data_IF_396655019773
#
_entry.id   IF_396655019773
#
_cell.length_a   1.000
_cell.length_b   1.000
_cell.length_c   1.000
_cell.angle_alpha   90.00
_cell.angle_beta   90.00
_cell.angle_gamma   90.00
#
_symmetry.space_group_name_H-M   'P 1'
#
loop_
_entity.id
_entity.type
_entity.pdbx_description
1 polymer ?
#
# COMPACT_ATOMS: atom_id res chain seq x y z
N UNK A 1 -0.30 16.50 2.72
CA UNK A 1 -1.42 15.88 2.45
C UNK A 1 -1.39 14.66 0.69
N UNK A 2 -1.82 13.50 1.25
CA UNK A 2 -1.56 12.77 -0.15
C UNK A 2 -2.88 11.99 -0.38
N UNK A 3 -3.64 11.36 -1.82
CA UNK A 3 -4.49 10.47 -1.81
C UNK A 3 -4.08 9.15 -2.01
N UNK A 4 -4.82 8.30 -1.95
CA UNK A 4 -4.88 6.92 -2.52
C UNK A 4 -6.36 6.41 -2.90
N UNK A 5 -6.03 5.95 -4.72
CA UNK A 5 -6.95 5.02 -5.01
C UNK A 5 -6.64 4.31 -5.39
N UNK A 6 -7.63 2.82 -5.90
CA UNK A 6 -7.19 1.99 -6.69
C UNK A 6 -7.94 2.50 -8.21
N UNK A 7 -7.12 2.20 -9.27
CA UNK A 7 -7.22 2.15 -10.43
C UNK A 7 -7.74 0.55 -10.96
N UNK A 8 -7.34 -0.44 -10.67
CA UNK A 8 -8.00 -1.69 -9.98
C UNK A 8 -7.81 -2.27 -9.49
N UNK A 9 -8.47 -3.70 -9.20
CA UNK A 9 -7.95 -4.78 -7.67
C UNK A 9 -6.42 -4.86 -7.69
N UNK A 10 -5.24 -4.53 -8.60
CA UNK A 10 -4.02 -4.66 -8.49
C UNK A 10 -3.30 -3.39 -8.57
N UNK A 11 -3.67 -2.62 -8.90
CA UNK A 11 -2.96 -1.30 -8.86
C UNK A 11 -3.98 -0.19 -8.05
N UNK A 12 -2.80 -0.08 -7.57
CA UNK A 12 -2.59 1.68 -6.44
C UNK A 12 -1.95 2.92 -7.07
N UNK A 13 -3.03 3.61 -6.77
CA UNK A 13 -2.18 5.28 -7.31
C UNK A 13 -2.36 5.83 -6.04
N UNK A 14 -1.41 6.33 -5.68
CA UNK A 14 -0.92 7.57 -4.93
C UNK A 14 -0.54 8.86 -5.85
N UNK A 15 -1.63 9.95 -5.00
CA UNK A 15 -1.50 11.34 -5.27
C UNK A 15 -0.67 12.11 -4.36
N UNK A 16 0.24 12.79 -4.52
CA UNK A 16 0.83 13.33 -3.49
C UNK A 16 1.49 14.94 -4.37
N UNK A 17 1.20 16.06 -3.65
CA UNK A 17 1.36 17.23 -3.94
C UNK A 17 1.59 17.07 -5.93
N UNK A 18 2.58 17.35 -6.86
CA UNK A 18 2.11 17.13 -7.83
C UNK A 18 2.57 16.22 -8.70
N UNK A 19 3.55 14.91 -8.02
CA UNK A 19 3.30 13.71 -8.33
C UNK A 19 2.46 12.99 -8.38
N UNK A 20 2.22 12.25 -9.46
CA UNK A 20 1.27 10.30 -9.10
C UNK A 20 2.02 9.59 -9.94
N UNK A 21 2.23 8.54 -8.53
CA UNK A 21 2.78 6.96 -8.77
C UNK A 21 1.62 6.11 -9.11
N UNK A 22 1.52 4.93 -9.70
CA UNK A 22 0.91 3.81 -9.64
C UNK A 22 1.56 2.75 -9.18
N UNK A 23 1.50 1.93 -9.18
CA UNK A 23 2.07 0.45 -8.38
C UNK A 23 1.23 -0.54 -8.67
N UNK A 24 1.32 -1.30 -9.80
CA UNK A 24 0.52 -2.57 -10.50
C UNK A 24 1.34 -3.84 -9.28
N UNK A 25 0.48 -3.93 -8.01
CA UNK A 25 1.55 -5.36 -7.18
C UNK A 25 1.31 -6.45 -7.59
N UNK A 26 0.35 -6.90 -9.04
CA UNK A 26 0.21 -8.32 -9.41
C UNK A 26 1.52 -8.19 -10.45
N UNK A 27 2.01 -7.16 -11.07
CA UNK A 27 2.96 -6.96 -12.09
C UNK A 27 4.54 -6.77 -11.94
N UNK A 28 4.48 -6.30 -10.32
CA UNK A 28 5.95 -5.49 -9.41
C UNK A 28 6.20 -4.56 -10.33
N UNK A 29 5.55 -3.61 -11.27
CA UNK A 29 5.47 -2.31 -11.55
C UNK A 29 5.41 -0.88 -10.91
N UNK A 30 6.28 -0.03 -11.03
CA UNK A 30 6.03 0.99 -10.45
C UNK A 30 5.62 1.95 -11.85
N UNK A 31 5.13 3.07 -12.06
CA UNK A 31 4.82 3.78 -12.86
C UNK A 31 4.76 5.02 -12.79
N UNK A 32 6.03 5.82 -12.85
CA UNK A 32 5.75 7.16 -12.02
C UNK A 32 5.65 8.16 -13.48
N UNK A 33 5.13 8.15 -14.51
CA UNK A 33 4.90 9.03 -15.52
C UNK A 33 5.68 9.35 -16.69
N UNK A 34 5.40 9.81 -17.63
CA UNK A 34 6.56 10.02 -18.61
C UNK A 34 7.78 10.79 -18.97
N UNK A 35 8.11 11.11 -17.37
CA UNK A 35 9.62 11.58 -17.21
C UNK A 35 10.04 10.57 -16.79
N UNK A 36 9.95 9.81 -16.20
CA UNK A 36 10.70 8.89 -14.73
C UNK A 36 10.56 7.52 -15.37
N UNK A 37 9.20 6.88 -15.98
CA UNK A 37 9.23 6.15 -16.69
C UNK A 37 8.96 4.49 -15.88
N UNK A 38 8.53 3.77 -16.30
CA UNK A 38 8.55 2.11 -15.61
C UNK A 38 9.92 1.91 -14.77
N UNK A 39 9.33 1.40 -13.61
CA UNK A 39 10.73 1.24 -12.76
C UNK A 39 9.97 0.08 -11.75
N UNK A 40 11.05 -1.86 -12.06
CA UNK A 40 10.94 -2.96 -12.11
C UNK A 40 11.95 -3.26 -11.26
N UNK A 41 11.09 -4.47 -10.13
CA UNK A 41 12.47 -5.07 -9.43
C UNK A 41 12.63 -4.61 -7.95
N UNK A 42 13.03 -4.91 -7.05
CA UNK A 42 13.69 -4.64 -5.94
C UNK A 42 14.63 -3.32 -6.16
N UNK A 43 14.76 -2.35 -5.15
CA UNK A 43 15.24 -1.00 -5.05
C UNK A 43 14.60 -0.01 -3.94
N UNK A 44 15.78 1.27 -4.09
CA UNK A 44 14.75 2.47 -3.31
C UNK A 44 14.75 3.76 -4.14
N UNK A 45 13.69 3.57 -4.37
CA UNK A 45 13.13 4.91 -5.26
C UNK A 45 12.61 6.32 -4.64
N UNK A 46 12.82 7.60 -5.26
CA UNK A 46 12.08 8.38 -4.72
C UNK A 46 11.38 9.30 -5.91
N UNK A 47 10.11 9.90 -5.92
CA UNK A 47 9.56 10.35 -6.66
C UNK A 47 8.76 11.28 -5.99
N UNK A 48 10.03 12.58 -6.20
CA UNK A 48 9.03 13.56 -5.36
C UNK A 48 9.17 13.10 -3.54
N UNK A 49 7.82 13.58 -2.81
CA UNK A 49 7.77 13.56 -1.88
C UNK A 49 8.03 12.15 -1.19
N UNK A 50 7.11 10.76 -2.09
CA UNK A 50 7.21 9.33 -1.99
C UNK A 50 8.24 8.89 -1.99
N UNK A 51 8.31 7.90 -1.05
CA UNK A 51 9.86 7.25 -0.87
C UNK A 51 9.58 6.05 -1.05
N UNK A 52 9.99 4.84 -2.12
CA UNK A 52 9.67 3.61 -2.30
C UNK A 52 10.82 2.99 -1.90
N UNK A 53 10.15 1.69 -1.04
CA UNK A 53 11.42 0.48 -0.99
C UNK A 53 10.46 -0.86 -1.37
N UNK A 54 11.30 -1.30 -2.65
CA UNK A 54 10.49 -2.66 -3.19
C UNK A 54 11.96 -3.53 -2.47
N UNK A 55 10.98 -4.13 -1.94
CA UNK A 55 11.96 -5.54 -1.37
C UNK A 55 11.77 -6.68 -2.04
N UNK A 56 12.39 -7.70 -2.41
CA UNK A 56 12.54 -9.18 -2.97
C UNK A 56 11.89 -10.32 -1.65
N UNK A 57 11.00 -10.39 -1.99
CA UNK A 57 11.17 -11.77 -1.12
C UNK A 57 10.60 -13.36 -2.42
N UNK A 58 10.54 -14.42 -1.38
CA UNK A 58 10.92 -15.46 -2.18
C UNK A 58 9.96 -15.57 -3.06
N UNK A 59 8.41 -15.43 -3.31
CA UNK A 59 7.35 -15.23 -3.93
C UNK A 59 7.25 -14.00 -4.72
N UNK A 60 8.18 -13.04 -4.72
CA UNK A 60 7.69 -11.56 -5.58
C UNK A 60 8.28 -10.33 -4.98
N UNK A 61 7.42 -9.31 -4.98
CA UNK A 61 8.09 -8.19 -4.62
C UNK A 61 7.05 -7.49 -3.47
N UNK A 62 7.38 -7.00 -2.55
CA UNK A 62 6.68 -6.10 -1.10
C UNK A 62 7.05 -4.90 -1.51
N UNK A 63 6.79 -4.04 -1.15
CA UNK A 63 6.65 -2.34 -1.00
C UNK A 63 5.78 -1.94 0.15
N UNK A 64 7.23 -0.90 0.92
CA UNK A 64 6.85 -0.01 1.62
C UNK A 64 7.15 1.05 1.28
N UNK A 65 6.34 2.38 1.30
CA UNK A 65 6.25 3.44 0.93
C UNK A 65 5.95 4.34 1.72
N UNK A 66 6.67 5.34 2.08
CA UNK A 66 6.56 7.05 2.86
C UNK A 66 6.09 8.05 2.81
N UNK A 67 5.70 8.52 3.16
CA UNK A 67 4.69 9.62 2.24
C UNK A 67 4.00 10.41 3.29
N UNK A 68 4.28 12.11 3.74
CA UNK A 68 3.93 12.35 4.65
C UNK A 68 4.35 12.36 6.39
N UNK A 69 4.82 11.28 6.10
CA UNK A 69 5.50 10.90 7.76
C UNK A 69 3.58 9.68 7.77
N UNK A 70 3.68 9.10 6.94
CA UNK A 70 2.81 7.72 6.72
C UNK A 70 3.30 6.79 6.29
N UNK A 71 3.66 5.62 6.84
CA UNK A 71 3.92 4.41 6.57
C UNK A 71 2.71 3.65 5.48
N UNK A 72 2.89 3.09 4.42
CA UNK A 72 2.57 2.11 3.83
C UNK A 72 2.91 1.26 3.03
N UNK A 73 2.55 -0.46 3.27
CA UNK A 73 2.69 -1.54 3.29
C UNK A 73 1.91 -1.94 1.87
N UNK A 74 2.48 -2.88 0.85
CA UNK A 74 1.70 -3.65 -0.51
C UNK A 74 2.11 -4.60 -0.16
N UNK A 75 1.51 -5.91 -0.11
CA UNK A 75 1.99 -7.02 0.14
C UNK A 75 0.51 -7.81 -0.89
N UNK A 76 1.27 -8.21 -2.18
CA UNK A 76 0.22 -9.24 -2.83
C UNK A 76 0.54 -10.31 -3.35
N UNK A 77 2.17 -10.51 -2.75
CA UNK A 77 2.65 -12.14 -3.27
C UNK A 77 2.16 -12.92 -1.56
N UNK A 78 2.95 -13.93 -1.58
CA UNK A 78 2.68 -15.19 -0.80
C UNK A 78 3.87 -14.83 0.39
N UNK A 79 3.50 -13.93 1.47
CA UNK A 79 4.88 -13.74 2.36
C UNK A 79 4.69 -14.25 3.85
N UNK A 80 6.11 -14.50 3.98
CA UNK A 80 5.79 -15.59 5.24
C UNK A 80 6.10 -14.29 6.82
N UNK A 81 6.09 -14.79 7.92
CA UNK A 81 6.46 -13.33 9.26
C UNK A 81 7.35 -13.00 8.87
N UNK A 82 8.68 -13.32 8.38
CA UNK A 82 9.92 -13.06 7.94
C UNK A 82 10.24 -12.19 7.36
N UNK A 83 9.27 -12.56 5.89
CA UNK A 83 8.68 -11.26 5.39
C UNK A 83 8.60 -10.07 5.45
N UNK A 84 7.38 -10.41 6.25
CA UNK A 84 7.09 -8.87 6.95
C UNK A 84 7.65 -7.94 7.53
N UNK A 85 8.80 -9.27 8.67
CA UNK A 85 9.55 -7.67 9.57
C UNK A 85 10.14 -7.05 8.88
N UNK A 86 11.02 -7.11 7.63
CA UNK A 86 11.45 -6.32 6.50
C UNK A 86 10.65 -4.85 6.03
N UNK A 87 9.49 -5.11 6.20
CA UNK A 87 8.22 -3.64 5.81
C UNK A 87 8.40 -3.23 7.47
N UNK A 88 8.94 -3.16 8.24
CA UNK A 88 8.92 -2.29 9.72
C UNK A 88 7.30 -2.14 9.95
N UNK A 89 7.28 -0.81 10.73
CA UNK A 89 5.59 -0.62 10.93
C UNK A 89 4.93 0.20 10.13
N UNK A 90 3.73 -0.59 9.99
CA UNK A 90 3.02 0.32 8.53
C UNK A 90 1.56 0.70 9.10
N UNK A 91 1.25 1.29 8.44
CA UNK A 91 -0.17 2.32 8.93
C UNK A 91 -0.80 2.04 8.28
N UNK A 92 -0.95 1.78 6.77
CA UNK A 92 -1.96 1.67 5.83
C UNK A 92 -1.17 0.10 5.10
N UNK A 93 -2.04 -1.05 5.25
CA UNK A 93 -1.59 -1.83 4.39
C UNK A 93 -2.62 -2.38 3.26
N UNK A 94 -1.99 -2.56 2.00
CA UNK A 94 -2.86 -2.85 1.05
C UNK A 94 -2.71 -4.14 0.80
N UNK A 95 -3.00 -5.49 0.69
CA UNK A 95 -3.09 -6.73 0.65
C UNK A 95 -4.06 -7.51 0.30
N UNK A 96 -3.91 -8.72 -0.26
CA UNK A 96 -5.00 -10.03 -0.85
C UNK A 96 -5.17 -11.17 0.63
N UNK A 97 -4.11 -10.75 1.48
CA UNK A 97 -3.93 -11.75 2.07
C UNK A 97 -4.41 -11.54 3.53
N UNK A 98 -5.68 -12.25 4.30
CA UNK A 98 -5.70 -12.19 5.51
C UNK A 98 -5.16 -12.33 6.94
N UNK A 99 -4.11 -13.29 6.90
CA UNK A 99 -3.20 -13.77 7.42
C UNK A 99 -1.73 -12.64 7.40
N UNK A 100 -1.80 -11.36 6.60
CA UNK A 100 -0.74 -10.49 6.31
C UNK A 100 -1.21 -9.83 7.35
N UNK A 101 -2.53 -9.43 6.94
CA UNK A 101 -3.31 -7.82 7.80
C UNK A 101 -3.24 -8.38 9.54
N UNK A 102 -3.68 -9.71 9.87
CA UNK A 102 -3.41 -10.10 10.81
C UNK A 102 -1.53 -10.43 11.83
N UNK A 103 -1.11 -10.26 10.95
CA UNK A 103 0.46 -9.82 11.20
C UNK A 103 0.79 -8.77 11.34
N UNK A 104 0.58 -7.83 10.38
CA UNK A 104 1.48 -6.29 10.54
C UNK A 104 0.16 -5.45 11.14
N UNK A 105 -0.64 -5.87 11.21
CA UNK A 105 -1.85 -5.13 12.43
C UNK A 105 -1.76 -3.44 12.31
N UNK A 106 -2.02 -3.05 10.75
CA UNK A 106 -2.14 -1.66 10.48
C UNK A 106 -3.17 -1.01 11.19
N UNK A 107 -3.18 0.38 10.91
CA UNK A 107 -4.77 1.29 11.24
C UNK A 107 -5.45 0.71 10.23
N UNK A 108 -5.18 0.91 8.98
CA UNK A 108 -5.96 0.99 7.70
C UNK A 108 -6.04 -0.37 6.85
N UNK A 109 -6.47 -0.83 6.56
CA UNK A 109 -6.64 -2.19 5.39
C UNK A 109 -7.25 -1.45 4.21
N UNK A 110 -6.27 -1.46 3.01
CA UNK A 110 -6.82 -1.61 1.39
C UNK A 110 -7.22 -2.68 0.20
N UNK A 111 -8.40 -3.12 0.89
CA UNK A 111 -8.27 -4.73 0.26
C UNK A 111 -8.01 -4.68 -1.63
N UNK A 112 -6.79 -5.76 -1.79
CA UNK A 112 -6.49 -5.60 -3.11
C UNK A 112 -7.28 -6.71 -3.38
N UNK A 113 -6.96 -6.93 -4.55
CA UNK A 113 -7.64 -8.25 -5.74
C UNK A 113 -9.06 -8.50 -5.10
N UNK A 114 -8.84 -10.55 -4.23
CA UNK A 114 -10.10 -10.64 -3.91
C UNK A 114 -10.36 -10.81 -2.31
N UNK A 115 -9.21 -10.11 -2.04
CA UNK A 115 -9.42 -10.17 0.08
C UNK A 115 -10.95 -10.46 0.41
N UNK A 116 -11.27 -11.33 1.09
CA UNK A 116 -11.94 -11.69 1.97
C UNK A 116 -12.26 -10.99 3.07
N UNK A 117 -12.67 -9.88 3.04
CA UNK A 117 -12.49 -8.53 4.92
C UNK A 117 -13.36 -8.97 5.41
N UNK A 118 -14.30 -9.77 5.61
CA UNK A 118 -15.56 -10.21 6.01
C UNK A 118 -15.41 -10.97 7.70
N UNK A 119 -13.57 -11.20 7.40
CA UNK A 119 -13.15 -12.39 8.48
C UNK A 119 -11.76 -11.17 9.55
N UNK A 120 -12.07 -9.79 9.35
CA UNK A 120 -11.04 -8.99 9.37
C UNK A 120 -11.86 -7.83 10.21
N UNK A 121 -12.05 -7.85 11.45
CA UNK A 121 -12.47 -7.17 13.07
C UNK A 121 -12.30 -5.61 12.74
N UNK A 122 -13.02 -5.05 11.98
CA UNK A 122 -12.85 -3.13 11.63
C UNK A 122 -14.26 -2.75 10.95
N UNK A 123 -14.11 -1.38 11.20
CA UNK A 123 -15.21 -0.62 10.71
C UNK A 123 -14.85 -0.75 8.80
N UNK A 124 -15.80 -1.25 8.10
CA UNK A 124 -15.60 -0.88 6.52
C UNK A 124 -16.26 0.61 6.18
N UNK A 125 -15.64 1.04 5.78
CA UNK A 125 -15.93 2.21 4.60
C UNK A 125 -15.78 1.69 3.27
N UNK A 126 -16.65 2.41 1.96
CA UNK A 126 -16.40 2.69 1.09
C UNK A 126 -16.54 3.86 0.21
N UNK A 127 -15.17 4.31 -0.38
CA UNK A 127 -14.87 5.39 -0.88
C UNK A 127 -14.56 5.18 -2.16
N UNK A 128 -13.92 6.66 -2.88
CA UNK A 128 -13.18 6.71 -3.95
C UNK A 128 -11.95 6.45 -3.83
N UNK A 129 -11.79 7.33 -3.02
CA UNK A 129 -10.39 8.30 -2.98
C UNK A 129 -10.38 7.89 -1.23
N UNK A 130 -9.30 7.68 -1.19
CA UNK A 130 -8.51 8.05 0.89
C UNK A 130 -7.85 8.98 0.78
N UNK A 131 -8.32 9.83 1.50
CA UNK A 131 -7.94 11.57 1.24
C UNK A 131 -6.84 11.15 2.76
N UNK A 132 -5.26 11.49 3.14
CA UNK A 132 -4.37 11.50 4.54
C UNK A 132 -4.20 12.94 4.21
N UNK A 133 -4.54 13.69 5.58
CA UNK A 133 -4.26 15.12 5.74
C UNK A 133 -2.61 14.69 5.88
N UNK A 134 -2.21 14.01 7.15
CA UNK A 134 -1.01 13.72 8.46
C UNK A 134 -0.99 12.35 8.62
N UNK A 135 -0.02 12.31 9.81
CA UNK A 135 0.01 10.67 10.39
C UNK A 135 -1.24 10.93 11.39
N UNK A 136 -1.33 12.47 11.86
CA UNK A 136 -2.04 12.36 13.04
C UNK A 136 -3.61 12.37 13.07
N UNK A 137 -4.07 12.20 11.44
CA UNK A 137 -5.30 12.02 10.97
C UNK A 137 -5.65 10.64 10.69
N UNK A 138 -5.16 10.09 11.32
CA UNK A 138 -5.21 8.17 10.72
C UNK A 138 -5.98 7.58 12.10
N UNK A 139 -7.01 6.76 12.20
CA UNK A 139 -7.84 6.24 12.53
C UNK A 139 -7.05 5.44 14.40
N UNK A 140 -7.72 5.61 15.17
CA UNK A 140 -7.10 5.43 16.10
C UNK A 140 -7.80 3.51 16.72
N UNK A 141 -8.43 2.74 15.17
CA UNK A 141 -8.96 1.54 15.64
C UNK A 141 -8.71 0.99 13.88
N UNK A 142 -8.52 -0.51 13.90
CA UNK A 142 -8.59 -0.63 12.31
C UNK A 142 -9.79 -0.28 11.27
N UNK A 143 -9.81 0.37 10.61
CA UNK A 143 -10.36 0.82 9.11
C UNK A 143 -10.46 -0.02 7.87
N UNK A 144 -11.15 -0.46 7.74
CA UNK A 144 -11.24 -0.72 6.25
C UNK A 144 -11.48 -0.15 5.09
N UNK A 145 -10.82 0.46 4.31
CA UNK A 145 -11.32 0.86 3.07
C UNK A 145 -10.98 0.65 1.57
N UNK A 146 -12.48 -0.06 1.38
CA UNK A 146 -13.04 -0.60 0.33
C UNK A 146 -12.53 0.81 -1.08
N UNK A 147 -11.49 0.69 -1.62
CA UNK A 147 -11.99 1.89 -2.68
C UNK A 147 -12.06 1.41 -3.71
N UNK A 148 -13.55 2.17 -4.45
CA UNK A 148 -13.97 1.89 -5.50
C UNK A 148 -14.79 2.61 -6.37
#
# INVERSE_FOLDING_TARGET
MFELELKNSEELTIRAKEKVVNINVAQSVIDAGLKVGKLEGAGEYEIGDVMINAIAISSGVIYRIDVDGVKIGLVYADAKAEDLDELGPIDILGTNSTKVVNIVMPKIVIPLGTLDFSEIKGEVKVEKRLKIKNSNSLPSTLTIYKLD
#
